data_IF_534693968127
#
_entry.id   IF_534693968127
#
_cell.length_a   1.000
_cell.length_b   1.000
_cell.length_c   1.000
_cell.angle_alpha   90.00
_cell.angle_beta   90.00
_cell.angle_gamma   90.00
#
_symmetry.space_group_name_H-M   'P 1'
#
loop_
_entity.id
_entity.type
_entity.pdbx_description
1 polymer ?
#
# COMPACT_ATOMS: atom_id res chain seq x y z
N UNK A 1 -2.25 29.69 -15.37
CA UNK A 1 -3.38 29.75 -14.61
C UNK A 1 -4.44 28.45 -15.17
N UNK A 2 -4.37 27.46 -14.73
CA UNK A 2 -5.13 26.31 -15.67
C UNK A 2 -6.04 26.31 -14.08
N UNK A 3 -7.40 26.48 -14.36
CA UNK A 3 -8.99 26.30 -13.28
C UNK A 3 -9.65 25.21 -14.32
N UNK A 4 -8.97 23.83 -13.89
CA UNK A 4 -9.61 22.99 -13.88
C UNK A 4 -10.38 22.72 -12.93
N UNK A 5 -11.54 23.18 -12.77
CA UNK A 5 -12.85 23.09 -12.29
C UNK A 5 -13.01 21.11 -12.26
N UNK A 6 -12.34 20.32 -11.40
CA UNK A 6 -12.88 19.31 -11.45
C UNK A 6 -14.05 18.88 -11.29
N UNK A 7 -15.18 18.94 -12.47
CA UNK A 7 -16.26 18.51 -11.82
C UNK A 7 -16.06 17.00 -12.21
N UNK A 8 -16.18 16.25 -10.58
CA UNK A 8 -16.30 15.33 -10.18
C UNK A 8 -17.12 14.60 -10.81
N UNK A 9 -17.73 13.49 -12.34
CA UNK A 9 -18.94 13.16 -12.32
C UNK A 9 -19.37 12.98 -11.55
N UNK A 10 -21.09 12.72 -11.03
CA UNK A 10 -21.55 12.28 -9.90
C UNK A 10 -21.33 10.51 -10.57
N UNK A 11 -20.76 10.19 -9.91
CA UNK A 11 -20.36 8.54 -9.59
C UNK A 11 -22.23 8.22 -9.79
N UNK A 12 -21.84 6.92 -10.93
CA UNK A 12 -23.66 6.13 -11.44
C UNK A 12 -24.18 5.55 -10.09
N UNK A 13 -23.18 5.24 -8.76
CA UNK A 13 -23.87 5.18 -7.42
C UNK A 13 -24.30 6.16 -6.71
N UNK A 14 -23.89 7.62 -7.26
CA UNK A 14 -24.08 8.58 -6.56
C UNK A 14 -25.68 9.25 -6.61
N UNK A 15 -26.23 8.80 -8.02
CA UNK A 15 -27.96 8.92 -8.84
C UNK A 15 -28.39 8.52 -7.80
N UNK A 16 -28.44 6.64 -7.98
CA UNK A 16 -29.07 5.81 -7.25
C UNK A 16 -29.01 6.41 -6.10
N UNK A 17 -28.37 6.52 -4.79
CA UNK A 17 -28.41 7.20 -3.50
C UNK A 17 -29.50 7.91 -3.45
N UNK A 18 -28.91 9.44 -4.58
CA UNK A 18 -29.78 10.21 -4.39
C UNK A 18 -31.40 10.16 -4.59
N UNK A 19 -31.45 9.49 -5.89
CA UNK A 19 -33.20 8.73 -5.70
C UNK A 19 -33.63 7.98 -4.78
N UNK A 20 -32.87 7.10 -4.06
CA UNK A 20 -33.29 6.13 -3.01
C UNK A 20 -33.46 7.09 -1.60
N UNK A 21 -32.96 7.82 -1.37
CA UNK A 21 -33.01 8.82 -0.40
C UNK A 21 -34.34 9.99 -0.48
N UNK A 22 -34.27 10.39 -2.04
CA UNK A 22 -35.98 11.04 -2.62
C UNK A 22 -37.01 10.41 -1.97
N UNK A 23 -36.73 9.20 -2.53
CA UNK A 23 -38.09 8.21 -2.73
C UNK A 23 -38.38 8.00 -1.33
N UNK A 24 -37.36 7.49 0.02
CA UNK A 24 -37.89 7.84 1.18
C UNK A 24 -38.32 8.98 1.92
N UNK A 25 -37.99 10.18 1.46
CA UNK A 25 -38.45 11.24 2.16
C UNK A 25 -39.81 11.34 1.59
N UNK A 26 -39.79 11.44 0.40
CA UNK A 26 -41.59 11.75 -0.41
C UNK A 26 -42.17 10.25 0.41
N UNK A 27 -41.65 8.74 0.55
CA UNK A 27 -42.46 7.97 1.28
C UNK A 27 -42.98 8.85 2.69
N UNK A 28 -42.17 9.13 3.69
CA UNK A 28 -42.21 9.68 4.66
C UNK A 28 -42.92 11.10 4.61
N UNK A 29 -42.97 12.04 3.50
CA UNK A 29 -43.38 12.61 3.69
C UNK A 29 -45.24 12.54 3.36
N UNK A 30 -45.68 11.33 2.39
CA UNK A 30 -47.02 10.92 1.96
C UNK A 30 -47.62 10.72 3.27
N UNK A 31 -47.02 9.50 4.01
CA UNK A 31 -47.64 9.10 5.73
C UNK A 31 -47.84 9.85 5.96
N UNK A 32 -46.50 10.82 6.67
CA UNK A 32 -46.78 12.12 7.26
C UNK A 32 -48.38 12.95 7.41
N UNK A 33 -48.28 13.66 5.90
CA UNK A 33 -49.48 14.16 5.51
C UNK A 33 -50.52 13.41 5.40
N UNK A 34 -50.56 12.40 5.81
CA UNK A 34 -52.27 11.43 5.31
C UNK A 34 -52.34 10.92 6.74
N UNK A 35 -51.48 11.19 7.94
CA UNK A 35 -51.91 10.94 9.38
C UNK A 35 -53.11 11.69 9.89
N UNK A 36 -53.76 11.35 10.57
CA UNK A 36 -54.57 12.16 11.36
C UNK A 36 -54.03 12.75 12.55
N UNK A 37 -54.11 14.09 12.60
CA UNK A 37 -53.62 14.95 14.06
C UNK A 37 -53.95 14.15 15.46
N UNK A 38 -54.79 13.19 15.11
CA UNK A 38 -56.16 12.77 16.70
C UNK A 38 -55.06 11.32 16.90
N UNK A 39 -54.54 10.82 16.18
CA UNK A 39 -53.23 9.95 16.58
C UNK A 39 -52.32 10.43 16.90
N UNK A 40 -51.41 10.99 17.47
CA UNK A 40 -49.84 11.55 18.71
C UNK A 40 -49.15 10.74 18.25
N UNK A 41 -49.07 9.54 18.40
CA UNK A 41 -48.24 8.64 18.44
C UNK A 41 -47.28 8.41 17.24
N UNK A 42 -48.46 7.75 16.00
CA UNK A 42 -47.70 7.77 14.28
C UNK A 42 -47.11 9.00 14.40
N UNK A 43 -47.87 10.22 14.36
CA UNK A 43 -47.15 11.60 14.16
C UNK A 43 -45.73 11.99 14.48
N UNK A 44 -45.37 11.61 15.70
CA UNK A 44 -44.25 11.47 16.39
C UNK A 44 -42.93 10.22 15.76
N UNK A 45 -43.60 9.17 15.71
CA UNK A 45 -43.18 7.93 14.64
C UNK A 45 -42.71 8.87 13.63
N UNK A 46 -43.45 9.62 12.96
CA UNK A 46 -43.53 9.66 11.28
C UNK A 46 -41.99 11.08 11.49
N UNK A 47 -42.13 11.89 12.02
CA UNK A 47 -41.18 12.87 12.48
C UNK A 47 -40.24 12.65 13.17
N UNK A 48 -39.83 11.42 13.74
CA UNK A 48 -38.72 11.05 13.99
C UNK A 48 -37.96 10.19 12.78
N UNK A 49 -38.86 9.52 11.78
CA UNK A 49 -38.48 9.28 10.88
C UNK A 49 -37.41 9.63 9.72
N UNK A 50 -37.66 10.86 9.41
CA UNK A 50 -36.97 11.86 8.97
C UNK A 50 -35.79 12.24 9.53
N UNK A 51 -35.07 11.50 10.00
CA UNK A 51 -33.48 11.36 10.33
C UNK A 51 -32.59 10.36 9.90
N UNK A 52 -33.62 9.12 9.68
CA UNK A 52 -32.88 8.33 8.79
C UNK A 52 -32.63 8.99 7.72
N UNK A 53 -33.22 9.30 6.26
CA UNK A 53 -32.74 10.03 5.01
C UNK A 53 -31.57 10.73 5.47
N UNK A 54 -31.23 11.74 6.47
CA UNK A 54 -30.16 12.51 6.58
C UNK A 54 -28.87 11.77 6.90
N UNK A 55 -29.31 10.86 7.43
CA UNK A 55 -28.50 10.15 8.42
C UNK A 55 -27.65 9.31 7.04
N UNK A 56 -28.58 8.68 6.44
CA UNK A 56 -27.87 7.97 5.45
C UNK A 56 -27.50 9.00 3.93
N UNK A 57 -27.87 9.99 4.17
CA UNK A 57 -27.21 10.81 3.32
C UNK A 57 -26.25 11.59 4.06
N UNK A 58 -25.68 11.84 4.99
CA UNK A 58 -24.34 12.22 5.93
C UNK A 58 -23.53 11.23 5.76
N UNK A 59 -23.65 10.02 6.10
CA UNK A 59 -22.97 8.49 5.63
C UNK A 59 -22.02 8.53 4.66
N UNK A 60 -22.69 8.61 3.22
CA UNK A 60 -22.87 8.67 2.09
C UNK A 60 -21.69 9.94 1.23
N UNK A 61 -22.40 10.84 1.60
CA UNK A 61 -21.87 11.62 1.08
C UNK A 61 -21.13 12.98 2.05
N UNK A 62 -21.38 12.82 2.93
CA UNK A 62 -20.50 13.87 3.93
C UNK A 62 -21.25 14.43 4.78
N UNK A 63 -20.85 15.67 5.27
CA UNK A 63 -21.09 16.82 5.68
C UNK A 63 -22.01 17.70 4.21
N UNK A 64 -21.63 17.52 2.95
CA UNK A 64 -22.82 18.44 2.30
C UNK A 64 -24.07 17.47 2.00
N UNK A 65 -24.07 16.04 1.84
CA UNK A 65 -25.16 14.80 2.04
C UNK A 65 -25.96 15.48 3.40
N UNK A 66 -25.34 15.01 4.21
CA UNK A 66 -26.43 15.72 5.36
C UNK A 66 -26.79 16.93 5.36
N UNK A 67 -26.10 18.26 5.67
CA UNK A 67 -27.12 19.45 5.21
C UNK A 67 -27.71 19.60 4.23
N UNK A 68 -27.45 18.91 3.00
CA UNK A 68 -28.48 18.95 1.58
C UNK A 68 -29.73 18.33 2.01
N UNK A 69 -29.89 17.22 2.66
CA UNK A 69 -31.06 16.45 2.81
C UNK A 69 -31.61 17.08 4.07
N UNK A 70 -31.33 17.41 4.67
CA UNK A 70 -31.53 18.09 5.93
C UNK A 70 -32.51 19.46 5.03
N UNK A 71 -31.56 20.61 4.13
CA UNK A 71 -31.93 21.24 3.96
C UNK A 71 -33.89 20.92 2.91
N UNK A 72 -33.44 19.64 2.36
CA UNK A 72 -34.59 19.43 1.51
C UNK A 72 -35.76 18.94 2.27
N UNK A 73 -35.74 18.42 3.49
CA UNK A 73 -36.67 17.61 4.59
C UNK A 73 -37.71 19.00 5.35
N UNK A 74 -36.46 19.85 5.44
CA UNK A 74 -37.24 21.12 5.49
C UNK A 74 -38.34 21.34 5.05
N UNK A 75 -37.76 22.10 4.09
CA UNK A 75 -38.45 22.43 2.40
C UNK A 75 -39.83 21.59 2.56
N UNK A 76 -39.75 20.85 2.61
CA UNK A 76 -41.17 19.86 3.18
C UNK A 76 -41.90 19.41 3.89
N UNK A 77 -41.13 19.92 5.16
CA UNK A 77 -42.00 19.56 6.55
C UNK A 77 -42.19 20.79 6.72
N UNK A 78 -41.84 22.34 6.71
CA UNK A 78 -41.73 23.80 6.89
C UNK A 78 -43.66 23.81 6.24
N UNK A 79 -44.07 23.64 5.23
CA UNK A 79 -45.41 23.94 4.76
C UNK A 79 -46.58 22.87 5.74
N UNK A 80 -46.10 21.39 6.11
CA UNK A 80 -46.58 21.07 6.87
C UNK A 80 -46.76 21.79 7.95
N UNK A 81 -46.15 22.19 8.93
CA UNK A 81 -46.20 23.15 10.26
C UNK A 81 -47.37 24.04 9.71
N UNK A 82 -47.25 24.97 8.85
CA UNK A 82 -47.69 26.13 8.77
C UNK A 82 -48.93 25.57 8.15
N UNK A 83 -49.26 24.78 7.44
CA UNK A 83 -50.84 24.49 6.80
C UNK A 83 -51.69 23.65 7.80
N UNK A 84 -51.45 22.99 8.71
CA UNK A 84 -51.78 21.71 9.60
C UNK A 84 -51.91 22.43 10.85
N UNK A 85 -51.22 22.74 10.93
CA UNK A 85 -50.72 23.18 12.47
C UNK A 85 -50.19 24.53 12.66
N UNK A 86 -51.34 25.81 12.29
CA UNK A 86 -51.33 27.15 12.02
C UNK A 86 -51.92 27.51 13.48
N UNK A 87 -51.51 26.85 14.46
CA UNK A 87 -51.79 27.24 16.20
C UNK A 87 -50.56 27.64 16.97
N UNK A 88 -50.64 28.11 18.49
CA UNK A 88 -50.12 28.78 19.00
C UNK A 88 -48.94 28.53 18.99
N UNK A 89 -47.96 29.44 19.11
CA UNK A 89 -46.17 29.30 19.05
C UNK A 89 -45.69 28.36 20.32
N UNK A 90 -46.23 28.17 21.41
CA UNK A 90 -45.82 27.16 22.50
C UNK A 90 -45.60 25.82 21.84
N UNK A 91 -46.69 25.05 21.07
CA UNK A 91 -46.63 24.10 20.62
C UNK A 91 -45.73 22.98 19.20
N UNK A 92 -45.35 24.80 18.62
CA UNK A 92 -44.56 24.40 17.60
C UNK A 92 -42.89 24.76 17.58
N UNK A 93 -42.32 25.23 18.93
CA UNK A 93 -41.36 25.05 19.62
C UNK A 93 -40.39 24.11 19.19
N UNK A 94 -41.06 22.66 19.80
CA UNK A 94 -40.47 21.34 19.63
C UNK A 94 -40.05 21.00 18.14
N UNK A 95 -40.86 21.70 16.94
CA UNK A 95 -40.53 20.83 15.57
C UNK A 95 -39.57 21.87 15.21
N UNK A 96 -39.18 23.27 15.41
CA UNK A 96 -38.42 24.03 15.41
C UNK A 96 -37.31 23.42 15.54
N UNK A 97 -36.83 23.15 16.84
CA UNK A 97 -36.30 22.14 17.50
C UNK A 97 -35.56 21.22 16.74
N UNK A 98 -36.46 20.31 16.49
CA UNK A 98 -36.12 19.23 15.58
C UNK A 98 -35.58 19.66 14.61
N UNK A 99 -36.01 20.35 13.33
CA UNK A 99 -35.25 21.26 12.33
C UNK A 99 -34.12 21.49 12.68
N UNK A 100 -33.41 22.05 13.47
CA UNK A 100 -32.00 22.24 14.21
C UNK A 100 -31.13 21.08 14.49
N UNK A 101 -32.10 20.10 14.73
CA UNK A 101 -31.47 18.80 15.15
C UNK A 101 -31.22 17.97 14.52
N UNK A 102 -31.81 18.07 12.94
CA UNK A 102 -31.60 17.59 11.31
C UNK A 102 -30.70 18.47 10.74
N UNK A 103 -30.28 19.42 11.34
CA UNK A 103 -28.84 20.28 10.73
C UNK A 103 -27.50 19.54 11.41
N UNK A 104 -27.90 19.69 12.88
CA UNK A 104 -26.77 19.20 13.65
C UNK A 104 -26.35 17.85 13.47
N UNK A 105 -27.19 16.80 13.29
CA UNK A 105 -27.08 15.55 13.40
C UNK A 105 -26.81 15.14 11.73
N UNK A 106 -26.54 15.93 10.81
CA UNK A 106 -26.58 15.82 9.49
C UNK A 106 -24.90 16.23 9.57
N UNK A 107 -24.92 17.34 10.09
CA UNK A 107 -23.81 18.17 10.33
C UNK A 107 -22.51 16.91 11.07
N UNK A 108 -22.76 16.97 11.86
CA UNK A 108 -21.95 15.80 13.01
C UNK A 108 -21.32 14.55 13.01
N UNK A 109 -22.67 14.06 11.70
CA UNK A 109 -22.56 12.59 11.54
C UNK A 109 -21.33 13.12 10.12
N UNK A 110 -22.16 13.76 8.68
CA UNK A 110 -20.92 13.79 8.13
C UNK A 110 -19.36 14.24 8.01
N UNK A 111 -19.45 14.98 9.38
CA UNK A 111 -18.06 15.59 9.66
C UNK A 111 -16.98 14.36 10.63
N UNK A 112 -17.86 13.18 11.12
CA UNK A 112 -17.06 11.78 11.63
C UNK A 112 -17.03 11.19 10.35
N UNK A 113 -17.80 11.43 9.82
CA UNK A 113 -17.79 10.01 8.35
C UNK A 113 -16.25 10.73 7.13
N UNK A 114 -16.33 12.06 7.08
CA UNK A 114 -15.24 12.87 6.51
C UNK A 114 -13.86 12.35 6.78
N UNK A 115 -13.95 12.64 8.29
CA UNK A 115 -12.70 12.03 8.96
C UNK A 115 -12.36 10.83 9.03
N UNK A 116 -12.82 9.86 9.30
CA UNK A 116 -12.87 8.37 8.98
C UNK A 116 -12.26 8.17 8.02
N UNK A 117 -13.43 9.08 6.75
CA UNK A 117 -12.85 8.62 5.39
C UNK A 117 -10.83 8.66 4.94
N UNK A 118 -11.07 10.32 5.00
CA UNK A 118 -9.57 10.95 5.32
C UNK A 118 -8.41 9.92 6.35
N UNK A 119 -8.99 9.65 7.68
CA UNK A 119 -7.99 8.53 8.54
C UNK A 119 -7.83 7.40 7.55
N UNK A 120 -8.60 6.70 6.95
CA UNK A 120 -8.60 5.18 6.12
C UNK A 120 -7.80 4.91 4.77
N UNK A 121 -7.96 6.72 4.39
CA UNK A 121 -7.15 6.79 3.13
C UNK A 121 -5.89 7.41 3.37
N UNK A 122 -5.62 7.66 4.52
CA UNK A 122 -4.18 7.70 5.08
C UNK A 122 -3.53 6.71 5.21
N UNK A 123 -4.17 5.80 6.05
CA UNK A 123 -3.52 4.35 6.31
C UNK A 123 -3.02 3.90 5.67
N UNK A 124 -4.14 3.80 4.36
CA UNK A 124 -4.00 2.78 3.02
C UNK A 124 -2.41 3.40 2.04
N UNK A 125 -2.80 4.68 1.97
CA UNK A 125 -1.53 5.15 1.49
C UNK A 125 -0.29 4.88 2.44
N UNK A 126 0.21 5.14 3.58
CA UNK A 126 1.03 4.40 4.52
C UNK A 126 1.27 3.31 4.10
N UNK A 127 0.24 2.70 4.56
CA UNK A 127 0.36 0.63 3.93
C UNK A 127 1.59 1.25 2.69
N UNK A 128 0.38 1.40 1.96
CA UNK A 128 1.18 0.70 0.32
C UNK A 128 2.43 1.83 -0.07
N UNK A 129 2.62 2.72 0.52
CA UNK A 129 4.36 3.59 0.53
C UNK A 129 4.70 2.14 1.18
N UNK A 130 4.88 2.08 2.50
CA UNK A 130 5.82 1.50 3.59
C UNK A 130 5.58 -0.54 2.41
N UNK A 131 5.12 -0.45 1.93
CA UNK A 131 4.79 -2.08 0.86
C UNK A 131 5.81 -1.74 -0.03
N UNK A 132 5.98 -0.47 -0.73
CA UNK A 132 6.73 -0.41 -1.98
C UNK A 132 8.02 0.12 -1.78
N UNK A 133 8.16 0.34 -0.26
CA UNK A 133 9.68 0.64 0.02
C UNK A 133 9.99 -0.66 0.72
N UNK A 134 9.55 -1.53 1.40
CA UNK A 134 10.05 -2.94 1.68
C UNK A 134 10.41 -3.79 0.33
N UNK A 135 9.90 -3.59 -0.94
CA UNK A 135 10.22 -4.06 -1.65
C UNK A 135 11.84 -3.76 -2.49
N UNK A 136 11.92 -2.53 -2.41
CA UNK A 136 12.96 -1.87 -2.85
C UNK A 136 14.23 -2.17 -1.62
N UNK A 137 14.23 -1.88 -0.50
CA UNK A 137 15.05 -2.61 0.44
C UNK A 137 15.66 -4.19 0.27
N UNK A 138 13.92 -4.99 -0.02
CA UNK A 138 14.61 -6.13 -0.33
C UNK A 138 15.33 -6.44 -1.88
N UNK A 139 15.09 -5.86 -2.90
CA UNK A 139 16.32 -5.41 -3.87
C UNK A 139 17.44 -5.34 -4.24
N UNK A 140 17.69 -3.86 -3.00
CA UNK A 140 19.52 -3.57 -2.70
C UNK A 140 19.73 -4.93 -1.98
N UNK A 141 19.25 -5.36 -0.92
CA UNK A 141 19.60 -6.52 -0.29
C UNK A 141 20.10 -7.91 -0.97
N UNK A 142 19.14 -7.94 -2.38
CA UNK A 142 19.62 -8.95 -3.41
C UNK A 142 20.55 -8.56 -3.79
N UNK A 143 20.60 -7.58 -4.22
CA UNK A 143 22.06 -6.99 -5.26
C UNK A 143 23.23 -6.74 -4.48
N UNK A 144 23.28 -6.49 -3.08
CA UNK A 144 24.66 -6.69 -2.18
C UNK A 144 24.95 -7.96 -2.22
N UNK A 145 23.95 -8.89 -2.62
CA UNK A 145 24.44 -10.10 -2.02
C UNK A 145 25.12 -11.33 -3.38
N UNK A 146 24.69 -10.33 -4.23
CA UNK A 146 24.88 -10.58 -5.36
C UNK A 146 26.53 -10.44 -5.40
N UNK A 147 26.61 -8.97 -5.25
CA UNK A 147 27.91 -8.44 -5.57
C UNK A 147 29.24 -9.13 -4.45
N UNK A 148 28.52 -9.39 -3.20
CA UNK A 148 29.41 -10.03 -2.05
C UNK A 148 29.84 -11.40 -2.47
N UNK A 149 28.95 -11.80 -3.42
CA UNK A 149 29.39 -13.66 -4.19
C UNK A 149 30.66 -13.35 -5.31
N UNK A 150 30.27 -12.35 -5.95
CA UNK A 150 31.26 -11.57 -6.81
C UNK A 150 32.50 -11.47 -6.67
N UNK A 151 32.95 -10.64 -5.08
CA UNK A 151 33.60 -10.17 -4.60
C UNK A 151 34.52 -11.06 -4.40
N UNK A 152 33.84 -12.06 -3.44
CA UNK A 152 34.49 -13.52 -2.86
C UNK A 152 34.87 -14.12 -4.32
N UNK A 153 34.56 -14.22 -5.23
CA UNK A 153 34.83 -14.97 -6.18
C UNK A 153 36.14 -14.48 -6.82
N UNK A 154 36.32 -13.24 -6.80
CA UNK A 154 37.46 -12.44 -7.25
C UNK A 154 38.66 -12.41 -6.55
N UNK A 155 38.27 -12.15 -4.81
CA UNK A 155 39.55 -12.64 -3.90
C UNK A 155 39.94 -13.87 -4.12
N UNK A 156 38.93 -14.97 -4.20
CA UNK A 156 39.66 -16.51 -4.58
C UNK A 156 40.74 -16.23 -5.65
N UNK A 157 39.85 -15.74 -6.70
CA UNK A 157 41.31 -15.97 -7.96
C UNK A 157 42.48 -15.14 -7.42
N UNK A 158 42.48 -13.92 -6.66
CA UNK A 158 43.39 -13.26 -6.73
C UNK A 158 44.63 -13.95 -5.61
N UNK A 159 44.18 -14.97 -4.77
CA UNK A 159 45.23 -15.67 -3.94
C UNK A 159 45.66 -16.62 -4.58
N UNK A 160 44.64 -17.59 -5.69
CA UNK A 160 45.85 -18.45 -6.85
C UNK A 160 46.60 -17.99 -8.06
N UNK A 161 46.35 -16.13 -8.33
CA UNK A 161 47.53 -15.69 -9.06
C UNK A 161 48.43 -14.89 -8.25
N UNK A 162 48.66 -15.32 -6.88
CA UNK A 162 50.03 -14.93 -5.89
C UNK A 162 50.47 -15.99 -5.67
N UNK A 163 49.97 -17.15 -5.70
CA UNK A 163 51.17 -18.34 -5.19
C UNK A 163 51.55 -18.92 -6.35
N UNK A 164 51.56 -18.69 -7.89
CA UNK A 164 52.39 -19.46 -8.97
C UNK A 164 53.31 -18.97 -9.01
N UNK A 165 54.35 -18.12 -8.50
CA UNK A 165 55.79 -17.40 -8.32
C UNK A 165 55.99 -18.83 -7.43
N UNK A 166 55.51 -18.49 -6.09
CA UNK A 166 56.55 -19.46 -5.37
C UNK A 166 56.01 -21.06 -5.53
N UNK A 167 54.68 -21.29 -6.22
CA UNK A 167 54.47 -22.52 -6.71
C UNK A 167 55.63 -23.23 -7.50
N UNK A 168 56.35 -22.11 -8.55
CA UNK A 168 57.09 -22.10 -9.43
C UNK A 168 58.68 -22.74 -8.99
N UNK A 169 59.15 -21.54 -7.72
CA UNK A 169 60.37 -21.46 -7.15
C UNK A 169 59.94 -23.21 -6.32
N UNK A 170 59.25 -23.68 -5.68
CA UNK A 170 58.51 -24.97 -5.49
C UNK A 170 59.35 -26.14 -6.01
N UNK A 171 58.78 -26.19 -7.15
CA UNK A 171 58.90 -27.05 -8.14
C UNK A 171 60.13 -26.97 -8.65
N UNK A 172 60.78 -25.85 -8.73
CA UNK A 172 62.21 -26.14 -9.09
C UNK A 172 63.49 -26.26 -8.21
N UNK A 173 62.71 -26.78 -7.13
CA UNK A 173 64.15 -26.87 -6.18
C UNK A 173 64.10 -28.79 -5.72
N UNK A 174 63.19 -29.22 -6.22
CA UNK A 174 62.96 -31.16 -6.00
C UNK A 174 63.15 -31.31 -7.91
N UNK A 175 62.84 -30.38 -8.65
CA UNK A 175 63.82 -30.71 -9.90
C UNK A 175 65.01 -30.57 -9.93
N UNK A 176 65.47 -29.39 -9.24
CA UNK A 176 67.31 -29.32 -9.41
C UNK A 176 67.64 -30.34 -8.32
N UNK A 177 67.25 -31.09 -7.48
CA UNK A 177 67.59 -32.27 -6.62
C UNK A 177 67.56 -33.80 -7.09
N UNK A 178 66.80 -33.86 -8.29
CA UNK A 178 66.42 -34.86 -9.36
C UNK A 178 67.38 -34.90 -9.84
N UNK A 179 67.52 -33.55 -10.82
CA UNK A 179 68.88 -33.28 -11.76
C UNK A 179 70.70 -33.93 -11.29
N UNK A 180 70.32 -33.16 -9.93
CA UNK A 180 71.78 -33.27 -9.68
C UNK A 180 72.27 -34.61 -8.98
N UNK A 181 71.24 -35.55 -8.42
CA UNK A 181 71.24 -36.75 -7.95
C UNK A 181 71.43 -37.69 -9.37
N UNK A 182 70.54 -37.17 -10.64
CA UNK A 182 71.27 -38.22 -11.71
C UNK A 182 72.09 -37.66 -12.53
N UNK A 183 72.69 -36.34 -12.46
CA UNK A 183 74.18 -36.11 -12.72
C UNK A 183 75.55 -37.01 -12.24
N UNK A 184 74.99 -37.08 -10.64
CA UNK A 184 76.22 -37.78 -9.68
C UNK A 184 75.90 -39.27 -10.29
N UNK A 185 74.42 -39.67 -10.55
CA UNK A 185 74.31 -41.40 -11.02
C UNK A 185 75.12 -41.16 -12.49
N UNK A 186 74.72 -40.40 -13.04
CA UNK A 186 75.30 -40.39 -14.68
C UNK A 186 76.90 -40.66 -14.32
N UNK A 187 77.99 -39.43 -13.61
CA UNK A 187 79.30 -39.69 -13.38
C UNK A 187 79.68 -40.99 -13.29
N UNK A 188 78.96 -41.62 -11.99
CA UNK A 188 79.11 -42.83 -11.67
C UNK A 188 78.97 -44.15 -12.24
N UNK A 189 78.25 -43.96 -13.59
CA UNK A 189 78.00 -45.08 -14.02
C UNK A 189 79.24 -45.39 -15.23
N UNK A 190 79.24 -46.82 -15.87
CA UNK A 190 79.42 -46.86 -16.90
C UNK A 190 79.51 -46.09 -18.10
N UNK A 191 80.40 -46.09 -18.99
CA UNK A 191 80.25 -45.16 -20.25
C UNK A 191 78.88 -46.00 -21.30
N UNK A 192 78.99 -47.33 -21.40
CA UNK A 192 77.40 -48.04 -22.23
C UNK A 192 76.23 -47.40 -21.34
N UNK A 193 75.88 -46.77 -20.01
CA UNK A 193 74.97 -46.55 -19.38
C UNK A 193 74.84 -44.96 -19.36
N UNK A 194 75.65 -44.34 -19.76
CA UNK A 194 76.19 -42.46 -19.23
C UNK A 194 75.30 -42.45 -20.64
N UNK A 195 75.10 -42.96 -21.62
CA UNK A 195 74.07 -42.61 -23.06
C UNK A 195 72.91 -43.37 -23.46
N UNK A 196 72.38 -43.96 -21.76
CA UNK A 196 71.29 -44.62 -22.08
C UNK A 196 70.15 -43.64 -21.89
N UNK A 197 69.12 -43.86 -22.53
CA UNK A 197 68.23 -43.24 -22.63
C UNK A 197 67.34 -42.32 -21.24
N UNK A 198 67.54 -43.36 -20.48
CA UNK A 198 66.66 -42.70 -19.25
C UNK A 198 67.49 -41.63 -18.54
N UNK A 199 69.46 -41.07 -18.69
CA UNK A 199 69.42 -39.90 -18.36
C UNK A 199 68.62 -38.68 -19.24
N UNK A 200 68.58 -38.89 -20.81
CA UNK A 200 67.94 -37.72 -21.34
C UNK A 200 66.92 -37.67 -20.94
N UNK A 201 66.28 -38.84 -20.56
CA UNK A 201 64.08 -38.80 -20.30
C UNK A 201 64.55 -37.71 -19.16
N UNK A 202 65.34 -37.98 -17.61
CA UNK A 202 65.39 -37.31 -16.64
C UNK A 202 65.85 -35.82 -16.78
N UNK A 203 66.50 -35.70 -17.55
CA UNK A 203 67.26 -34.35 -17.70
C UNK A 203 66.52 -33.63 -18.74
N UNK A 204 65.49 -33.88 -19.52
CA UNK A 204 64.48 -33.58 -20.60
C UNK A 204 63.18 -32.90 -19.87
N UNK A 205 63.05 -34.02 -18.61
CA UNK A 205 62.00 -33.75 -18.24
C UNK A 205 62.00 -32.48 -16.89
N UNK A 206 63.31 -32.36 -16.36
CA UNK A 206 63.59 -31.29 -14.99
C UNK A 206 64.31 -30.08 -16.12
N UNK A 207 64.59 -30.05 -17.39
CA UNK A 207 64.56 -28.81 -17.80
C UNK A 207 63.02 -28.07 -18.59
N UNK A 208 61.91 -28.97 -18.25
CA UNK A 208 60.66 -28.27 -18.90
C UNK A 208 60.27 -27.30 -18.08
#
# INVERSE_FOLDING_TARGET
>A
MDLKTTFVQPDKNSFIWWTGITILVVIISILHYTTPTMNWEYHLILMQSYFIPVLLAAFRFGIRGGLISALLITVFYLPHIMLQWGGFVETNMIRFLQILLFFVIGYMTGFKTEREKEEKEKFQRSASELSANLEKLKRQAEEIGLLEQQLRQVDRLSVIGELPANLAHEVRNPLGSIRGAAEILRSEAPDALKKSEFFQIIFGETDR
#
